data_IF_359654075490
#
_entry.id   IF_359654075490
#
_cell.length_a   1.000
_cell.length_b   1.000
_cell.length_c   1.000
_cell.angle_alpha   90.00
_cell.angle_beta   90.00
_cell.angle_gamma   90.00
#
_symmetry.space_group_name_H-M   'P 1'
#
loop_
_entity.id
_entity.type
_entity.pdbx_description
1 polymer ?
#
# COMPACT_ATOMS: atom_id res chain seq x y z
N UNK A 1 18.33 15.15 0.21
CA UNK A 1 16.61 15.16 0.53
C UNK A 1 16.98 16.21 -1.25
N UNK A 2 15.64 16.27 -1.96
CA UNK A 2 15.26 17.05 -3.49
C UNK A 2 13.95 17.97 -1.98
N UNK A 3 14.01 19.05 -2.73
CA UNK A 3 12.81 19.79 -2.58
C UNK A 3 11.53 19.09 -1.88
N UNK A 4 11.14 17.86 -2.39
CA UNK A 4 9.81 16.91 -1.98
C UNK A 4 10.20 16.45 -0.37
N UNK A 5 11.40 16.20 0.02
CA UNK A 5 11.65 15.85 1.05
C UNK A 5 12.07 14.30 0.75
N UNK A 6 12.23 13.50 0.20
CA UNK A 6 12.36 12.49 -0.49
C UNK A 6 14.34 12.68 -0.73
N UNK A 7 14.61 11.56 -0.21
CA UNK A 7 16.06 10.82 -0.99
C UNK A 7 16.04 11.09 -2.44
N UNK A 8 17.65 10.74 -2.66
CA UNK A 8 17.74 11.17 -4.36
C UNK A 8 17.34 9.39 -4.73
N UNK A 9 17.59 8.49 -3.83
CA UNK A 9 17.03 7.10 -4.33
C UNK A 9 15.34 6.76 -4.26
N UNK A 10 14.96 7.61 -3.11
CA UNK A 10 13.29 7.05 -3.36
C UNK A 10 12.84 8.15 -4.19
N UNK A 11 13.71 9.17 -4.66
CA UNK A 11 12.88 10.14 -6.07
C UNK A 11 12.93 9.31 -6.95
N UNK A 12 14.05 8.52 -7.33
CA UNK A 12 14.35 7.66 -8.41
C UNK A 12 13.12 6.84 -8.69
N UNK A 13 12.82 5.64 -7.81
CA UNK A 13 11.55 4.82 -7.50
C UNK A 13 10.43 5.42 -7.81
N UNK A 14 10.37 6.71 -7.15
CA UNK A 14 8.86 7.64 -7.62
C UNK A 14 8.79 7.80 -8.85
N UNK A 15 9.83 8.01 -9.76
CA UNK A 15 9.73 8.51 -11.14
C UNK A 15 9.95 7.11 -11.76
N UNK A 16 10.35 6.15 -11.58
CA UNK A 16 10.32 5.23 -12.46
C UNK A 16 8.79 4.08 -12.25
N UNK A 17 8.24 4.07 -11.20
CA UNK A 17 7.25 3.46 -11.38
C UNK A 17 6.15 3.90 -10.37
N UNK A 18 5.70 4.83 -10.10
CA UNK A 18 5.01 5.53 -9.23
C UNK A 18 4.43 6.66 -10.11
N UNK A 19 3.90 6.84 -11.73
CA UNK A 19 3.76 7.43 -12.23
C UNK A 19 2.10 7.38 -12.29
N UNK A 20 1.65 8.70 -11.47
CA UNK A 20 0.35 8.94 -11.94
C UNK A 20 0.11 10.72 -12.77
N UNK A 21 -0.88 10.75 -13.53
CA UNK A 21 -1.05 12.00 -14.21
C UNK A 21 -2.50 12.43 -13.95
N UNK A 22 -2.31 13.38 -12.46
CA UNK A 22 -3.45 13.84 -12.12
C UNK A 22 -4.08 15.03 -12.92
N UNK A 23 -5.81 14.83 -13.15
CA UNK A 23 -6.64 15.92 -13.31
C UNK A 23 -6.60 17.31 -12.93
N UNK A 24 -6.69 18.28 -13.44
CA UNK A 24 -6.92 19.28 -12.40
C UNK A 24 -7.53 19.26 -11.01
N UNK A 25 -8.89 18.42 -11.47
CA UNK A 25 -9.71 18.23 -9.98
C UNK A 25 -9.38 16.80 -9.31
N UNK A 26 -7.86 16.33 -9.33
CA UNK A 26 -7.58 15.52 -8.62
C UNK A 26 -6.49 16.07 -8.01
N UNK A 27 -6.77 15.23 -6.66
CA UNK A 27 -5.05 15.03 -5.98
C UNK A 27 -3.95 14.05 -6.11
N UNK A 28 -2.56 14.06 -5.98
CA UNK A 28 -1.62 13.04 -6.01
C UNK A 28 -0.49 13.32 -5.07
N UNK A 29 -0.47 11.90 -4.36
CA UNK A 29 0.77 11.97 -3.06
C UNK A 29 1.80 10.93 -3.05
N UNK A 30 3.07 10.54 -2.79
CA UNK A 30 3.57 9.43 -2.31
C UNK A 30 3.88 9.30 -0.73
N UNK A 31 4.32 8.55 -0.27
CA UNK A 31 4.42 8.07 0.94
C UNK A 31 5.65 7.20 1.16
N UNK A 32 6.71 7.29 2.06
CA UNK A 32 7.43 6.50 2.11
C UNK A 32 7.38 5.74 3.61
N UNK A 33 7.70 4.36 3.45
CA UNK A 33 7.76 3.80 4.62
C UNK A 33 9.58 2.97 4.90
N UNK A 34 10.16 2.88 6.06
CA UNK A 34 11.47 1.87 6.05
C UNK A 34 10.71 1.18 7.09
N UNK A 35 11.06 0.24 6.88
CA UNK A 35 10.26 -1.53 7.57
C UNK A 35 12.03 -2.46 8.11
N UNK A 36 12.21 -2.54 9.19
CA UNK A 36 13.30 -3.17 9.69
C UNK A 36 12.63 -5.04 9.28
N UNK A 37 12.41 -5.24 8.33
CA UNK A 37 12.24 -6.97 7.78
C UNK A 37 12.85 -7.07 6.33
N UNK A 38 13.05 -8.40 5.92
CA UNK A 38 13.69 -8.08 4.24
C UNK A 38 12.12 -8.11 3.47
N UNK A 39 12.93 -7.65 2.34
CA UNK A 39 11.76 -8.19 1.54
C UNK A 39 10.85 -9.03 1.19
N UNK A 40 11.07 -10.70 1.21
CA UNK A 40 10.64 -11.21 1.31
C UNK A 40 9.44 -11.58 2.05
N UNK A 41 9.24 -11.02 3.05
CA UNK A 41 8.49 -10.81 4.30
C UNK A 41 7.91 -10.18 4.01
N UNK A 42 7.73 -9.03 3.69
CA UNK A 42 6.84 -7.70 3.24
C UNK A 42 6.15 -7.48 1.56
N UNK A 43 7.04 -8.15 1.53
CA UNK A 43 6.18 -8.45 -0.24
C UNK A 43 5.19 -9.71 -0.19
N UNK A 44 5.14 -10.85 0.80
CA UNK A 44 4.68 -11.64 0.92
C UNK A 44 3.11 -10.90 1.43
N UNK A 45 3.68 -9.84 2.32
CA UNK A 45 2.44 -9.44 2.92
C UNK A 45 1.45 -8.79 1.72
N UNK A 46 2.12 -7.49 1.20
CA UNK A 46 1.45 -6.84 0.49
C UNK A 46 1.24 -7.03 -1.07
N UNK A 47 1.58 -8.41 -1.08
CA UNK A 47 0.88 -9.55 -2.99
C UNK A 47 -0.24 -9.77 -2.97
N UNK A 48 -0.59 -10.34 -1.80
CA UNK A 48 -1.75 -10.84 -0.91
C UNK A 48 -2.71 -9.68 -1.17
N UNK A 49 -3.32 -9.65 -2.88
CA UNK A 49 -4.25 -8.95 -2.92
C UNK A 49 -5.71 -9.83 -2.34
N UNK A 50 -5.76 -10.63 -1.93
CA UNK A 50 -6.94 -11.50 -1.34
C UNK A 50 -7.44 -11.56 0.23
N UNK A 51 -6.11 -11.02 0.90
CA UNK A 51 -5.91 -11.12 1.99
C UNK A 51 -5.26 -9.78 3.21
N UNK A 52 -5.99 -8.30 2.65
CA UNK A 52 -5.46 -6.68 2.91
C UNK A 52 -5.56 -6.87 4.24
N UNK A 53 -6.49 -7.59 4.87
CA UNK A 53 -6.88 -7.69 6.15
C UNK A 53 -5.72 -8.23 7.26
N UNK A 54 -4.72 -8.88 6.37
CA UNK A 54 -3.37 -9.42 7.43
C UNK A 54 -2.26 -8.87 8.12
N UNK A 55 -2.67 -7.04 6.84
CA UNK A 55 -2.04 -5.78 7.70
C UNK A 55 -2.83 -4.54 7.58
N UNK A 56 -3.73 -4.41 6.59
CA UNK A 56 -4.58 -3.42 6.38
C UNK A 56 -5.42 -3.40 7.66
N UNK A 57 -5.18 -2.15 9.08
CA UNK A 57 -6.04 -2.23 10.21
C UNK A 57 -7.36 -1.84 10.17
N UNK A 58 -7.80 -1.17 9.15
CA UNK A 58 -9.37 -0.86 9.15
C UNK A 58 -10.26 -1.92 8.00
N UNK A 59 -9.33 -2.98 7.55
CA UNK A 59 -10.12 -3.90 7.12
C UNK A 59 -10.62 -4.91 8.13
N UNK A 60 -11.94 -5.92 7.92
CA UNK A 60 -12.07 -7.02 8.42
C UNK A 60 -12.46 -7.62 7.60
N UNK A 61 -12.94 -7.68 6.53
CA UNK A 61 -13.09 -9.22 5.58
C UNK A 61 -12.77 -8.61 4.07
N UNK A 62 -12.42 -9.32 3.60
CA UNK A 62 -11.93 -9.47 1.71
C UNK A 62 -12.69 -10.55 1.68
N UNK A 63 -13.82 -10.39 0.30
CA UNK A 63 -13.73 -11.63 -0.65
C UNK A 63 -13.44 -11.08 -2.04
N UNK A 64 -12.93 -12.42 -3.15
CA UNK A 64 -12.23 -12.13 -4.19
C UNK A 64 -13.04 -12.62 -4.93
N UNK A 65 -13.12 -11.74 -6.37
CA UNK A 65 -13.64 -12.57 -7.23
C UNK A 65 -12.78 -12.52 -8.22
N UNK A 66 -12.42 -13.42 -9.50
CA UNK A 66 -11.10 -14.56 -10.33
C UNK A 66 -10.29 -15.09 -9.27
N UNK A 67 -9.72 -14.72 -10.14
CA UNK A 67 -8.27 -15.91 -9.96
C UNK A 67 -6.65 -15.24 -9.38
N UNK A 68 -6.85 -14.26 -9.06
CA UNK A 68 -5.76 -13.68 -8.51
C UNK A 68 -4.97 -12.53 -9.91
N UNK A 69 -5.42 -12.84 -11.26
CA UNK A 69 -4.84 -12.35 -11.71
C UNK A 69 -5.37 -10.73 -12.38
N UNK A 70 -4.75 -10.21 -12.97
CA UNK A 70 -5.09 -8.72 -13.44
C UNK A 70 -6.89 -8.38 -14.01
N UNK A 71 -7.04 -7.44 -13.56
CA UNK A 71 -8.36 -7.59 -13.49
C UNK A 71 -9.56 -8.07 -12.41
N UNK A 72 -8.94 -9.02 -11.75
CA UNK A 72 -9.65 -9.89 -10.25
C UNK A 72 -10.06 -8.43 -9.31
N UNK A 73 -11.34 -8.54 -8.83
CA UNK A 73 -12.16 -7.88 -8.33
C UNK A 73 -11.95 -8.34 -6.61
N UNK A 74 -11.74 -7.78 -5.81
CA UNK A 74 -12.08 -8.20 -4.30
C UNK A 74 -12.90 -6.47 -3.79
N UNK A 75 -13.86 -7.48 -3.02
CA UNK A 75 -14.75 -6.79 -1.82
C UNK A 75 -14.43 -6.35 -0.61
N UNK A 76 -14.24 -5.68 0.00
CA UNK A 76 -13.63 -5.08 1.10
C UNK A 76 -14.69 -5.02 1.98
N UNK A 77 -14.27 -5.41 3.38
CA UNK A 77 -15.43 -4.92 4.45
C UNK A 77 -14.83 -3.88 5.11
N UNK A 78 -15.14 -2.87 5.61
CA UNK A 78 -14.15 -1.38 7.07
C UNK A 78 -14.79 -1.62 7.50
N UNK A 79 -13.52 -2.15 9.04
CA UNK A 79 -14.38 -2.08 10.18
C UNK A 79 -15.37 -0.66 10.82
N UNK A 80 -16.37 -1.27 11.87
CA UNK A 80 -17.45 -0.02 12.21
C UNK A 80 -16.80 1.13 12.92
N UNK A 81 -17.52 2.03 12.54
CA UNK A 81 -16.62 3.67 13.12
C UNK A 81 -16.07 4.18 12.21
N UNK A 82 -15.74 3.65 10.96
CA UNK A 82 -14.99 4.59 9.66
C UNK A 82 -16.26 5.27 9.08
N UNK A 83 -16.29 6.37 8.36
CA UNK A 83 -17.43 6.78 7.35
C UNK A 83 -17.89 6.02 5.76
N UNK A 84 -17.01 4.89 5.89
CA UNK A 84 -17.44 4.10 5.04
C UNK A 84 -17.55 2.69 5.78
N UNK A 85 -18.31 1.87 5.07
CA UNK A 85 -18.55 0.21 5.26
C UNK A 85 -18.17 -0.91 4.28
N UNK A 86 -18.00 -0.23 2.97
CA UNK A 86 -17.60 -1.06 2.12
C UNK A 86 -16.56 -0.74 0.83
N UNK A 87 -15.74 -0.96 0.17
CA UNK A 87 -14.66 -0.89 -0.61
C UNK A 87 -14.75 -2.12 -1.89
N UNK A 88 -15.23 -1.80 -2.84
CA UNK A 88 -14.67 -3.34 -4.54
C UNK A 88 -13.45 -2.21 -4.81
N UNK A 89 -12.57 -3.38 -5.29
CA UNK A 89 -11.03 -2.58 -5.81
C UNK A 89 -10.98 -4.19 -6.75
N UNK A 90 -9.90 -3.47 -7.78
CA UNK A 90 -9.62 -4.12 -9.07
C UNK A 90 -8.19 -4.31 -9.50
N UNK A 91 -7.80 -5.46 -9.02
CA UNK A 91 -6.60 -5.50 -9.43
C UNK A 91 -5.53 -5.24 -10.91
N UNK A 92 -4.98 -4.11 -10.89
CA UNK A 92 -4.33 -3.21 -12.08
C UNK A 92 -2.80 -3.67 -12.45
N UNK A 93 -1.94 -4.39 -11.42
CA UNK A 93 -0.84 -4.78 -11.81
C UNK A 93 -0.41 -5.57 -10.56
N UNK A 94 0.38 -6.64 -10.82
CA UNK A 94 1.05 -7.39 -9.97
C UNK A 94 2.21 -8.09 -10.34
N UNK A 95 3.03 -7.72 -9.98
CA UNK A 95 4.81 -7.94 -10.51
C UNK A 95 5.46 -8.66 -9.28
N UNK A 96 5.95 -9.70 -9.31
CA UNK A 96 6.84 -10.20 -8.10
C UNK A 96 8.00 -10.14 -8.51
N UNK A 97 8.23 -10.01 -9.79
CA UNK A 97 10.23 -9.70 -9.61
C UNK A 97 10.44 -7.77 -9.38
N UNK A 98 9.68 -7.35 -10.24
CA UNK A 98 9.84 -6.10 -9.43
C UNK A 98 9.21 -5.40 -8.02
N UNK A 99 8.18 -6.06 -7.65
CA UNK A 99 7.78 -6.30 -6.31
C UNK A 99 7.06 -4.75 -6.28
N UNK A 100 6.11 -4.79 -7.27
CA UNK A 100 4.93 -4.06 -7.62
C UNK A 100 3.17 -4.24 -7.43
N UNK A 101 2.10 -3.89 -6.78
CA UNK A 101 1.34 -3.59 -6.80
C UNK A 101 0.39 -2.68 -7.04
N UNK A 102 -0.77 -2.64 -7.74
CA UNK A 102 -1.57 -1.77 -8.31
C UNK A 102 -2.74 -2.01 -8.28
N UNK A 103 -3.95 -1.12 -7.69
CA UNK A 103 -5.27 -1.25 -7.41
C UNK A 103 -5.76 0.29 -7.53
N UNK A 104 -6.84 0.21 -8.14
CA UNK A 104 -7.99 1.04 -8.18
C UNK A 104 -9.24 0.27 -7.82
N UNK A 105 -10.08 1.29 -7.07
CA UNK A 105 -11.14 1.51 -6.63
C UNK A 105 -12.45 1.50 -7.76
N UNK A 106 -13.22 0.84 -7.64
CA UNK A 106 -14.13 0.83 -9.02
C UNK A 106 -15.60 0.45 -8.27
N UNK A 107 -15.47 0.74 -6.44
CA UNK A 107 -16.90 1.13 -6.37
C UNK A 107 -17.18 1.24 -4.54
N UNK A 108 -18.28 0.93 -4.11
CA UNK A 108 -18.04 1.28 -2.71
C UNK A 108 -18.94 2.56 -1.98
N UNK A 109 -19.00 2.18 -0.98
CA UNK A 109 -20.14 3.47 -0.44
C UNK A 109 -19.31 4.72 0.46
N UNK A 110 -17.96 4.51 0.06
CA UNK A 110 -16.89 5.72 -0.12
C UNK A 110 -16.88 6.56 -0.46
N UNK A 111 -16.11 7.96 -0.57
CA UNK A 111 -16.43 9.18 -1.53
C UNK A 111 -14.65 9.24 -2.46
N UNK A 112 -14.08 8.41 -2.24
CA UNK A 112 -12.84 8.43 -3.03
C UNK A 112 -13.07 7.66 -4.47
N UNK A 113 -13.66 8.28 -5.22
CA UNK A 113 -14.02 8.24 -6.84
C UNK A 113 -12.41 8.59 -7.64
N UNK A 114 -12.21 7.36 -8.64
CA UNK A 114 -11.18 7.14 -9.37
C UNK A 114 -9.63 6.98 -8.53
N UNK A 115 -10.08 6.64 -7.13
CA UNK A 115 -8.69 6.00 -6.93
C UNK A 115 -8.19 5.20 -7.35
N UNK A 116 -6.51 5.58 -7.67
CA UNK A 116 -5.61 4.41 -7.88
C UNK A 116 -4.43 4.32 -7.12
N UNK A 117 -4.12 3.26 -7.39
CA UNK A 117 -2.57 3.43 -6.12
C UNK A 117 -1.46 2.29 -6.55
N UNK A 118 -0.58 2.46 -6.12
CA UNK A 118 0.61 2.06 -6.68
C UNK A 118 1.27 1.89 -5.08
N UNK A 119 1.54 0.86 -4.96
CA UNK A 119 3.01 -0.08 -3.66
C UNK A 119 4.20 -0.30 -4.68
N UNK A 120 5.03 0.25 -3.91
CA UNK A 120 6.57 -0.43 -4.75
C UNK A 120 7.38 -1.18 -3.33
N UNK A 121 8.09 -2.24 -3.30
CA UNK A 121 8.63 -2.69 -2.34
C UNK A 121 10.22 -2.85 -2.94
N UNK A 122 10.74 -2.40 -2.29
CA UNK A 122 12.27 -2.14 -2.66
C UNK A 122 13.43 -2.84 -1.24
N UNK A 123 14.23 -3.31 -1.42
CA UNK A 123 15.48 -3.70 -0.51
C UNK A 123 16.57 -2.78 -0.29
N UNK A 124 16.48 -2.49 1.24
CA UNK A 124 18.03 -1.48 1.60
C UNK A 124 18.39 -2.53 2.78
N UNK A 125 19.21 -1.14 3.49
CA UNK A 125 20.27 -1.62 4.57
C UNK A 125 19.46 -1.15 5.73
N UNK A 126 19.33 -1.19 6.53
CA UNK A 126 19.07 -0.46 7.88
C UNK A 126 19.65 -1.29 9.23
N UNK A 127 20.65 -0.53 9.77
CA UNK A 127 21.38 -0.87 10.90
C UNK A 127 22.26 -2.11 10.80
N UNK A 128 22.65 -2.23 9.29
CA UNK A 128 23.69 -3.54 8.89
C UNK A 128 23.19 -4.55 8.53
N UNK A 129 21.68 -4.35 7.98
CA UNK A 129 20.83 -5.89 8.32
C UNK A 129 19.81 -5.26 7.07
N UNK A 130 19.19 -6.28 6.54
CA UNK A 130 18.47 -6.38 5.34
C UNK A 130 17.59 -5.62 6.11
N UNK A 131 16.66 -5.04 4.79
CA UNK A 131 15.20 -3.65 5.39
C UNK A 131 14.69 -3.79 3.91
N UNK A 132 13.63 -3.02 4.13
CA UNK A 132 12.90 -2.47 3.28
C UNK A 132 12.60 -1.33 3.43
N UNK A 133 12.22 -0.67 1.91
CA UNK A 133 11.51 0.72 1.54
C UNK A 133 10.52 0.07 0.68
N UNK A 134 9.04 0.89 1.59
CA UNK A 134 7.75 0.45 0.95
C UNK A 134 7.76 1.76 0.51
N UNK A 135 6.96 2.04 -0.69
CA UNK A 135 6.63 3.65 -1.53
C UNK A 135 5.02 3.05 -1.69
N UNK A 136 4.27 3.74 -1.33
CA UNK A 136 2.99 3.72 -1.84
C UNK A 136 2.54 4.96 -2.39
N UNK A 137 2.04 5.35 -3.65
CA UNK A 137 1.36 6.53 -4.08
C UNK A 137 -0.09 6.09 -4.48
N UNK A 138 -0.73 7.76 -5.06
CA UNK A 138 -1.95 7.41 -5.10
C UNK A 138 -2.57 8.37 -5.92
N UNK A 139 -3.43 8.50 -6.94
CA UNK A 139 -4.32 9.53 -7.29
C UNK A 139 -6.02 9.45 -7.23
N UNK A 140 -6.45 10.52 -6.94
CA UNK A 140 -8.08 10.69 -6.40
C UNK A 140 -8.53 11.02 -6.93
N UNK A 141 -9.63 11.82 -7.46
CA UNK A 141 -10.80 12.69 -7.37
C UNK A 141 -11.38 13.60 -6.07
N UNK A 142 -10.96 15.05 -5.87
CA UNK A 142 -11.06 16.04 -5.16
C UNK A 142 -12.96 16.16 -4.53
N UNK A 143 -13.47 15.30 -3.79
CA UNK A 143 -14.98 15.58 -4.07
C UNK A 143 -15.69 16.94 -3.33
N UNK A 144 -16.46 17.00 -4.49
CA UNK A 144 -17.14 17.96 -4.14
C UNK A 144 -17.40 19.04 -2.70
N UNK A 145 -17.07 20.25 -3.10
CA UNK A 145 -17.15 20.62 -1.04
C UNK A 145 -16.03 20.46 -0.18
N UNK A 146 -14.80 19.80 -1.03
CA UNK A 146 -13.64 19.50 0.01
C UNK A 146 -12.64 20.44 -0.73
N UNK A 147 -11.04 19.98 -0.41
CA UNK A 147 -10.03 20.93 -0.75
C UNK A 147 -9.09 20.02 -1.21
N UNK A 148 -8.49 20.07 -2.39
CA UNK A 148 -7.00 19.19 -2.81
C UNK A 148 -6.29 18.84 -1.31
N UNK A 149 -5.98 20.10 -0.49
CA UNK A 149 -5.11 19.75 0.77
C UNK A 149 -5.80 18.77 1.89
N UNK A 150 -7.26 18.95 1.82
CA UNK A 150 -7.86 17.97 2.53
C UNK A 150 -8.18 16.63 2.43
N UNK A 151 -8.56 16.29 1.00
CA UNK A 151 -8.14 14.93 0.56
C UNK A 151 -7.43 14.38 0.71
N UNK A 152 -5.99 15.26 0.04
CA UNK A 152 -4.63 14.44 0.35
C UNK A 152 -4.70 14.33 1.63
N UNK A 153 -4.71 15.05 2.67
CA UNK A 153 -4.40 14.64 4.28
C UNK A 153 -4.90 13.56 4.62
N UNK A 154 -6.61 13.46 4.47
CA UNK A 154 -7.18 12.45 4.73
C UNK A 154 -6.66 10.99 3.93
N UNK A 155 -6.57 11.10 2.69
CA UNK A 155 -5.44 9.29 2.28
C UNK A 155 -4.45 9.38 2.53
N UNK A 156 -3.52 10.89 2.59
CA UNK A 156 -1.88 10.57 3.34
C UNK A 156 -1.94 9.57 4.76
N UNK A 157 -3.47 10.18 5.64
CA UNK A 157 -3.18 9.57 6.94
C UNK A 157 -3.84 8.29 7.06
N UNK A 158 -4.66 7.77 5.73
CA UNK A 158 -5.28 6.30 6.02
C UNK A 158 -3.95 5.77 5.46
N UNK A 159 -3.05 6.02 4.30
CA UNK A 159 -1.75 5.25 3.68
C UNK A 159 -0.43 5.37 4.71
N UNK A 160 -0.95 6.09 5.54
CA UNK A 160 0.31 5.74 6.96
C UNK A 160 0.53 4.66 7.99
N UNK A 161 -0.93 5.06 8.35
CA UNK A 161 -1.66 3.76 9.52
C UNK A 161 -1.51 2.18 8.46
N UNK A 162 -1.58 2.06 7.18
CA UNK A 162 -1.19 0.45 6.49
C UNK A 162 -0.47 0.76 6.53
N UNK A 163 0.88 1.63 5.99
CA UNK A 163 2.38 1.31 6.32
C UNK A 163 2.87 1.07 7.43
N UNK A 164 2.33 2.16 8.32
CA UNK A 164 2.65 1.51 9.79
C UNK A 164 2.13 0.24 10.40
N UNK A 165 1.21 -0.34 9.70
CA UNK A 165 0.34 -1.71 10.37
C UNK A 165 1.57 -2.62 9.11
N UNK A 166 1.72 -2.29 8.47
CA UNK A 166 2.36 -3.59 7.69
C UNK A 166 3.74 -3.24 8.04
N UNK A 167 4.61 -2.21 8.87
CA UNK A 167 5.87 -2.56 9.39
C UNK A 167 5.99 -3.45 10.64
N UNK A 168 4.83 -2.95 11.48
CA UNK A 168 4.58 -4.03 12.60
C UNK A 168 4.63 -5.24 12.29
N UNK A 169 3.71 -5.61 11.45
CA UNK A 169 3.25 -7.25 11.49
C UNK A 169 4.57 -7.77 10.89
N UNK A 170 5.21 -7.34 9.68
CA UNK A 170 6.70 -7.74 8.82
C UNK A 170 7.51 -7.51 10.10
N UNK A 171 8.06 -6.35 10.82
CA UNK A 171 9.07 -6.53 12.08
C UNK A 171 8.29 -7.98 13.06
N UNK A 172 7.67 -8.12 13.25
CA UNK A 172 6.95 -9.66 14.26
C UNK A 172 7.43 -10.87 13.41
N UNK A 173 7.00 -10.89 12.05
CA UNK A 173 7.28 -11.85 11.53
C UNK A 173 9.18 -12.13 11.25
N UNK A 174 9.84 -11.05 10.81
CA UNK A 174 11.48 -11.47 11.18
C UNK A 174 11.68 -11.70 12.02
N UNK A 175 10.97 -11.34 13.13
CA UNK A 175 11.72 -11.36 14.45
C UNK A 175 11.35 -12.92 14.78
N UNK A 176 10.05 -13.68 14.53
CA UNK A 176 9.84 -15.22 14.27
C UNK A 176 10.85 -16.01 13.66
N UNK A 177 10.74 -15.68 12.96
CA UNK A 177 12.24 -16.41 11.61
C UNK A 177 13.20 -16.63 12.17
N UNK A 178 14.00 -15.30 13.46
CA UNK A 178 15.01 -15.54 13.83
C UNK A 178 15.09 -16.28 14.78
N UNK A 179 13.53 -16.65 15.66
CA UNK A 179 13.56 -17.38 16.89
C UNK A 179 13.04 -18.90 16.41
N UNK A 180 12.77 -19.01 15.54
CA UNK A 180 12.29 -20.47 15.17
C UNK A 180 13.83 -21.33 15.48
N UNK A 181 13.29 -22.52 16.28
CA UNK A 181 14.60 -22.87 15.96
C UNK A 181 15.00 -23.94 14.84
N UNK A 182 16.27 -23.58 13.82
CA UNK A 182 16.97 -24.35 12.62
C UNK A 182 16.38 -26.23 12.59
N UNK A 183 15.17 -26.19 12.23
CA UNK A 183 14.89 -28.15 11.93
C UNK A 183 16.04 -28.43 12.03
N UNK A 184 16.22 -29.30 12.84
CA UNK A 184 16.89 -30.38 12.84
C UNK A 184 17.08 -31.33 12.17
N UNK A 185 17.55 -31.35 10.67
CA UNK A 185 18.21 -31.86 10.25
C UNK A 185 18.10 -33.29 10.38
#
# INVERSE_FOLDING_TARGET
>A
MNANGFSSLETEYIRKHHRHQPAENQCSSALVKHIKAPVHLVWSLVRRFDQPQKYKPFVSRCVVRGNLEIGSLREVDVKSGLPATTSTERLELLDDEEHILSVRIVGGDHRLRNYSSIISVHPEVIDGRPGTLVIESFVVDVPEGNTKDETCYFVEALIKCNLKSLADVSERLAVQDRTEPIDQM
#
